data_IF_559705764410
#
_entry.id   IF_559705764410
#
_cell.length_a   1.000
_cell.length_b   1.000
_cell.length_c   1.000
_cell.angle_alpha   90.00
_cell.angle_beta   90.00
_cell.angle_gamma   90.00
#
_symmetry.space_group_name_H-M   'P 1'
#
loop_
_entity.id
_entity.type
_entity.pdbx_description
1 polymer ?
#
# COMPACT_ATOMS: atom_id res chain seq x y z
N UNK A 1 15.26 2.13 -14.89
CA UNK A 1 14.46 3.43 -14.68
C UNK A 1 12.58 3.36 -14.76
N UNK A 2 12.31 1.41 -14.93
CA UNK A 2 11.20 1.31 -14.56
C UNK A 2 10.50 0.68 -13.33
N UNK A 3 11.25 0.83 -12.49
CA UNK A 3 10.82 -0.22 -11.18
C UNK A 3 9.78 0.20 -10.31
N UNK A 4 9.62 1.94 -10.11
CA UNK A 4 8.70 2.22 -9.34
C UNK A 4 7.21 2.27 -9.83
N UNK A 5 7.16 2.76 -11.47
CA UNK A 5 5.87 2.85 -12.07
C UNK A 5 5.65 0.87 -11.87
N UNK A 6 6.03 0.13 -12.55
CA UNK A 6 5.55 -1.75 -12.65
C UNK A 6 5.26 -1.53 -11.24
N UNK A 7 5.97 -1.77 -9.59
CA UNK A 7 5.91 -1.93 -8.10
C UNK A 7 4.74 -1.29 -8.11
N UNK A 8 4.52 0.10 -8.04
CA UNK A 8 3.15 0.40 -7.50
C UNK A 8 2.09 0.45 -8.09
N UNK A 9 1.61 -0.17 -9.46
CA UNK A 9 0.67 -1.02 -10.37
C UNK A 9 0.70 -2.11 -9.88
N UNK A 10 1.76 -3.19 -9.34
CA UNK A 10 1.56 -4.29 -8.93
C UNK A 10 1.10 -4.69 -7.72
N UNK A 11 1.78 -3.31 -6.53
CA UNK A 11 1.18 -3.07 -5.16
C UNK A 11 -0.01 -2.63 -5.29
N UNK A 12 -0.51 -1.46 -5.76
CA UNK A 12 -2.12 -1.21 -5.91
C UNK A 12 -3.01 -2.00 -6.16
N UNK A 13 -2.78 -2.90 -7.40
CA UNK A 13 -3.53 -4.01 -7.73
C UNK A 13 -3.53 -5.07 -6.72
N UNK A 14 -2.39 -5.53 -5.91
CA UNK A 14 -2.37 -6.57 -5.37
C UNK A 14 -3.04 -5.84 -3.63
N UNK A 15 -2.95 -4.63 -3.68
CA UNK A 15 -3.80 -4.41 -2.59
C UNK A 15 -5.52 -4.17 -2.65
N UNK A 16 -5.72 -4.07 -3.77
CA UNK A 16 -7.42 -3.95 -3.99
C UNK A 16 -7.81 -4.83 -4.27
N UNK A 17 -7.07 -6.10 -4.41
CA UNK A 17 -7.38 -7.62 -4.75
C UNK A 17 -7.66 -8.12 -3.51
N UNK A 18 -6.57 -7.58 -2.48
CA UNK A 18 -6.67 -8.24 -1.21
C UNK A 18 -8.53 -7.59 -0.12
N UNK A 19 -8.14 -6.03 -0.44
CA UNK A 19 -9.80 -5.97 0.04
C UNK A 19 -11.01 -6.31 -0.83
N UNK A 20 -11.24 -6.67 -1.40
CA UNK A 20 -12.25 -7.36 -2.30
C UNK A 20 -12.23 -8.92 -1.40
N UNK A 21 -11.02 -9.59 -1.78
CA UNK A 21 -10.98 -11.10 -1.14
C UNK A 21 -11.51 -11.41 0.79
N UNK A 22 -10.91 -10.15 1.39
CA UNK A 22 -10.92 -9.84 2.82
C UNK A 22 -12.80 -9.12 2.94
N UNK A 23 -13.39 -8.76 1.89
CA UNK A 23 -14.73 -8.51 2.20
C UNK A 23 -15.61 -9.78 1.85
N UNK A 24 -15.27 -10.48 0.28
CA UNK A 24 -16.07 -11.82 0.66
C UNK A 24 -15.84 -12.80 1.61
N UNK A 25 -14.70 -12.72 2.45
CA UNK A 25 -14.39 -13.79 3.12
C UNK A 25 -15.07 -13.32 4.33
N UNK A 26 -15.80 -12.47 4.70
CA UNK A 26 -16.51 -11.89 5.83
C UNK A 26 -17.99 -11.82 5.71
N UNK A 27 -18.22 -12.60 4.18
CA UNK A 27 -19.78 -12.50 3.95
C UNK A 27 -20.43 -11.09 3.69
N UNK A 28 -19.64 -9.70 3.52
CA UNK A 28 -19.66 -8.75 2.83
C UNK A 28 -20.03 -7.77 3.88
N UNK A 29 -20.04 -8.49 5.72
CA UNK A 29 -20.77 -7.60 6.39
C UNK A 29 -19.39 -6.33 6.77
N UNK A 30 -18.66 -6.94 6.56
CA UNK A 30 -16.98 -5.87 6.96
C UNK A 30 -16.57 -4.81 6.44
N UNK A 31 -17.07 -3.26 6.24
CA UNK A 31 -16.96 -2.41 5.66
C UNK A 31 -15.43 -2.30 5.73
N UNK A 32 -14.93 -2.79 6.93
CA UNK A 32 -13.16 -2.39 7.15
C UNK A 32 -12.61 -3.16 6.93
N UNK A 33 -13.18 -4.38 6.17
CA UNK A 33 -12.08 -5.26 4.90
C UNK A 33 -11.72 -4.57 4.08
N UNK A 34 -12.64 -3.67 3.32
CA UNK A 34 -11.96 -2.69 2.52
C UNK A 34 -10.92 -1.80 2.24
N UNK A 35 -10.65 -1.28 3.88
CA UNK A 35 -9.25 -0.15 3.82
C UNK A 35 -8.27 -0.77 2.96
N UNK A 36 -7.74 -2.03 2.95
CA UNK A 36 -6.79 -1.80 1.93
C UNK A 36 -7.00 -1.72 0.31
N UNK A 37 -8.23 -1.74 -0.13
CA UNK A 37 -8.71 -1.32 -1.85
C UNK A 37 -8.88 -0.05 -1.54
N UNK A 38 -9.39 0.80 -0.44
CA UNK A 38 -9.20 2.73 -0.55
C UNK A 38 -7.22 2.57 -0.29
N UNK A 39 -6.87 2.27 0.42
CA UNK A 39 -5.15 2.65 0.25
C UNK A 39 -4.53 2.28 -0.98
N UNK A 40 -5.14 1.25 -1.81
CA UNK A 40 -4.50 0.72 -2.74
C UNK A 40 -4.76 1.43 -4.22
N UNK A 41 -5.54 2.38 -4.18
CA UNK A 41 -6.47 3.33 -5.24
C UNK A 41 -5.17 4.28 -5.61
N UNK A 42 -4.79 5.31 -4.40
CA UNK A 42 -3.89 5.92 -4.30
C UNK A 42 -2.51 5.77 -5.18
N UNK A 43 -2.15 4.31 -4.26
CA UNK A 43 -0.90 3.66 -4.71
C UNK A 43 -0.93 3.73 -6.27
N UNK A 44 -2.38 3.20 -6.51
CA UNK A 44 -2.10 2.87 -8.03
C UNK A 44 -2.16 4.29 -9.46
N UNK A 45 -2.74 5.20 -8.61
CA UNK A 45 -3.11 6.61 -9.41
C UNK A 45 -1.83 6.90 -9.53
N UNK A 46 -0.42 7.01 -8.50
CA UNK A 46 0.80 7.35 -8.19
C UNK A 46 1.50 6.63 -9.58
N UNK A 47 1.54 4.92 -9.06
CA UNK A 47 2.07 4.42 -10.34
C UNK A 47 1.69 5.21 -11.81
N UNK A 48 0.26 5.21 -12.11
CA UNK A 48 -0.40 5.70 -13.34
C UNK A 48 0.37 7.45 -13.68
N UNK A 49 0.56 8.22 -12.57
CA UNK A 49 1.39 9.06 -12.75
C UNK A 49 2.49 9.39 -12.82
N UNK A 50 3.55 8.51 -12.21
CA UNK A 50 4.87 8.26 -12.28
C UNK A 50 5.15 7.85 -13.94
N UNK A 51 4.43 6.99 -14.75
CA UNK A 51 4.56 7.44 -16.28
C UNK A 51 5.33 8.55 -16.71
N UNK A 52 5.15 9.51 -16.21
CA UNK A 52 5.17 10.90 -17.17
C UNK A 52 6.43 11.30 -16.46
N UNK A 53 7.88 11.66 -17.25
CA UNK A 53 8.66 11.79 -16.71
C UNK A 53 9.16 13.20 -15.87
N UNK A 54 8.36 13.84 -15.98
CA UNK A 54 8.65 15.62 -15.94
C UNK A 54 7.65 15.36 -14.65
N UNK A 55 6.80 14.53 -13.89
CA UNK A 55 6.04 14.28 -13.21
C UNK A 55 6.26 13.14 -12.22
N UNK A 56 7.63 12.33 -12.42
CA UNK A 56 8.43 11.04 -12.02
C UNK A 56 8.78 11.39 -10.10
N UNK A 57 9.25 12.81 -10.36
CA UNK A 57 9.78 13.00 -9.13
C UNK A 57 8.80 13.50 -7.75
N UNK A 58 7.24 13.95 -8.24
CA UNK A 58 6.39 14.38 -7.51
C UNK A 58 5.84 13.07 -6.76
N UNK A 59 5.72 12.42 -7.75
CA UNK A 59 4.80 11.31 -8.27
C UNK A 59 5.77 10.26 -6.97
N UNK A 60 6.80 9.99 -7.03
CA UNK A 60 7.52 9.42 -6.15
C UNK A 60 7.45 9.52 -4.57
N UNK A 61 7.53 10.88 -4.35
CA UNK A 61 6.97 11.44 -3.04
C UNK A 61 5.97 11.36 -2.77
N UNK A 62 4.74 11.57 -3.34
CA UNK A 62 3.27 11.50 -3.22
C UNK A 62 2.94 9.87 -2.63
N UNK A 63 3.71 8.69 -3.67
CA UNK A 63 3.65 7.42 -3.52
C UNK A 63 4.41 6.86 -2.00
N UNK A 64 5.86 7.66 -1.40
CA UNK A 64 6.31 7.85 -0.30
C UNK A 64 5.66 7.86 0.69
N UNK A 65 4.49 9.14 0.65
CA UNK A 65 4.00 9.57 1.68
C UNK A 65 2.31 8.92 1.96
N UNK A 66 1.58 8.22 0.96
CA UNK A 66 0.50 6.88 1.04
C UNK A 66 1.06 5.83 1.41
N UNK A 67 2.07 5.47 0.76
CA UNK A 67 3.07 3.99 1.26
C UNK A 67 3.68 3.87 2.97
N UNK A 68 3.74 5.23 3.26
CA UNK A 68 4.20 5.70 4.63
C UNK A 68 2.38 5.43 5.93
N UNK A 69 1.67 6.25 5.08
CA UNK A 69 0.09 6.27 6.11
C UNK A 69 -0.28 5.19 5.98
N UNK A 70 -0.03 4.10 4.76
CA UNK A 70 -0.77 2.76 4.60
C UNK A 70 -0.23 2.05 5.99
N UNK A 71 1.40 1.94 5.86
CA UNK A 71 2.16 1.27 6.78
C UNK A 71 1.63 1.85 8.30
N UNK A 72 1.52 2.97 8.28
CA UNK A 72 1.01 3.57 10.26
C UNK A 72 -0.28 3.21 10.44
N UNK A 73 -1.19 2.82 9.02
CA UNK A 73 -2.54 3.16 9.37
C UNK A 73 -3.13 1.00 9.74
N UNK A 74 -1.88 0.25 8.79
CA UNK A 74 -1.81 -1.16 8.44
C UNK A 74 -1.46 -1.56 10.23
N UNK A 75 -0.04 -1.48 10.18
CA UNK A 75 0.90 -1.81 11.15
C UNK A 75 -0.15 -1.21 12.62
N UNK A 76 -0.04 0.18 12.76
CA UNK A 76 -0.96 0.82 13.96
C UNK A 76 -2.54 0.57 14.66
N UNK A 77 -3.16 0.29 13.34
CA UNK A 77 -4.34 0.05 14.34
C UNK A 77 -4.76 -1.95 13.82
N UNK A 78 -3.91 -2.22 13.27
CA UNK A 78 -3.85 -3.32 13.38
C UNK A 78 -3.19 -4.73 14.65
N UNK A 79 -2.15 -3.58 15.33
CA UNK A 79 -1.50 -4.07 15.93
C UNK A 79 -2.66 -4.00 17.47
N UNK A 80 -2.97 -2.46 17.31
CA UNK A 80 -3.90 -1.84 18.27
C UNK A 80 -5.14 -2.91 18.28
N UNK A 81 -5.68 -3.81 17.05
CA UNK A 81 -6.89 -4.60 17.36
C UNK A 81 -6.42 -5.73 17.63
N UNK A 82 -4.93 -6.37 17.54
CA UNK A 82 -5.02 -7.75 18.07
C UNK A 82 -4.27 -7.82 19.83
N UNK A 83 -4.14 -6.37 20.17
CA UNK A 83 -4.01 -5.89 21.42
C UNK A 83 -5.22 -5.88 22.50
N UNK A 84 -6.21 -5.48 21.29
CA UNK A 84 -7.93 -5.73 21.99
C UNK A 84 -8.78 -7.06 21.86
N UNK A 85 -7.92 -8.01 21.62
CA UNK A 85 -8.24 -9.56 20.85
C UNK A 85 -9.47 -9.75 20.10
N UNK A 86 -9.04 -8.22 19.31
CA UNK A 86 -10.32 -8.43 18.40
C UNK A 86 -9.44 -8.77 17.07
N UNK A 87 -9.59 -10.67 16.95
CA UNK A 87 -8.81 -10.81 15.97
C UNK A 87 -9.15 -11.54 14.87
N UNK A 88 -10.35 -10.79 14.07
CA UNK A 88 -11.52 -10.86 13.07
C UNK A 88 -10.47 -10.64 11.71
N UNK A 89 -11.40 -10.92 10.77
CA UNK A 89 -10.62 -10.97 9.43
C UNK A 89 -10.19 -9.35 8.75
N UNK A 90 -11.03 -8.46 9.73
CA UNK A 90 -10.41 -7.09 9.25
C UNK A 90 -9.29 -6.62 10.07
N UNK A 91 -8.53 -7.16 10.85
CA UNK A 91 -7.79 -7.03 11.84
C UNK A 91 -6.35 -7.87 11.13
N UNK A 92 -6.68 -9.15 10.48
CA UNK A 92 -5.51 -9.88 9.50
C UNK A 92 -5.40 -9.14 8.44
N UNK A 93 -6.49 -8.34 7.89
CA UNK A 93 -6.39 -7.77 6.82
C UNK A 93 -5.48 -6.58 6.58
N UNK A 94 -5.61 -5.61 8.51
CA UNK A 94 -4.80 -4.42 8.31
C UNK A 94 -3.09 -4.89 8.62
N UNK A 95 -2.91 -6.17 9.60
CA UNK A 95 -1.84 -6.57 8.98
C UNK A 95 -0.81 -6.74 8.00
N UNK A 96 -1.61 -6.92 7.44
CA UNK A 96 -1.44 -7.88 5.86
C UNK A 96 -1.39 -6.08 4.95
N UNK A 97 -2.13 -5.74 5.44
CA UNK A 97 -2.00 -4.35 4.13
C UNK A 97 -0.58 -3.39 4.47
N UNK A 98 -0.55 -3.45 6.07
CA UNK A 98 0.76 -3.01 6.78
C UNK A 98 1.76 -3.28 5.95
N UNK A 99 1.73 -4.78 6.13
CA UNK A 99 3.53 -5.63 5.45
C UNK A 99 3.98 -5.20 4.36
N UNK A 100 2.43 -5.39 3.11
CA UNK A 100 2.82 -4.84 1.82
C UNK A 100 2.80 -3.27 1.43
N UNK A 101 2.41 -2.45 2.04
CA UNK A 101 2.61 -0.93 2.35
C UNK A 101 4.12 -1.22 2.77
N UNK A 102 4.59 -1.69 3.95
CA UNK A 102 6.63 -1.38 4.36
C UNK A 102 6.98 -2.14 3.12
N UNK A 103 7.37 -3.10 2.79
CA UNK A 103 7.29 -3.71 1.38
C UNK A 103 7.61 -2.64 0.37
N UNK A 104 6.33 -2.45 0.24
CA UNK A 104 6.54 -1.49 -0.90
C UNK A 104 7.15 0.20 -0.53
N UNK A 105 7.14 0.50 0.42
CA UNK A 105 7.86 1.72 1.16
C UNK A 105 9.31 1.38 0.74
N UNK A 106 9.95 0.43 1.49
CA UNK A 106 11.47 -0.20 1.36
C UNK A 106 11.85 -0.27 -0.45
N UNK A 107 10.92 -1.14 -0.79
CA UNK A 107 11.38 -0.86 -2.55
C UNK A 107 11.20 0.55 -2.91
N UNK A 108 10.45 1.81 -2.83
CA UNK A 108 10.34 2.83 -3.26
C UNK A 108 11.81 3.56 -2.96
N UNK A 109 12.42 3.41 -1.49
CA UNK A 109 13.36 4.01 -0.71
C UNK A 109 14.76 3.78 -1.36
N UNK A 110 14.65 2.52 -1.71
CA UNK A 110 15.85 1.63 -2.90
C UNK A 110 15.77 2.14 -3.67
N UNK A 111 14.69 2.15 -4.45
CA UNK A 111 14.58 2.61 -6.21
C UNK A 111 15.09 4.08 -6.08
N UNK A 112 14.70 4.94 -4.92
CA UNK A 112 15.19 6.15 -4.73
C UNK A 112 16.63 6.96 -4.58
N UNK A 113 17.15 5.81 -3.64
CA UNK A 113 18.90 5.25 -3.54
C UNK A 113 19.35 5.19 -4.92
N UNK A 114 19.10 4.30 -5.82
CA UNK A 114 19.45 3.53 -7.18
C UNK A 114 19.87 4.59 -7.91
N UNK A 115 18.43 5.75 -8.13
CA UNK A 115 18.46 6.64 -9.04
C UNK A 115 19.22 8.40 -8.62
N UNK A 116 19.59 8.12 -7.41
CA UNK A 116 20.62 8.93 -7.08
C UNK A 116 21.93 8.46 -7.10
N UNK A 117 22.60 7.48 -7.14
CA UNK A 117 23.46 6.39 -7.44
C UNK A 117 24.03 6.77 -8.86
N UNK A 118 23.11 6.96 -9.92
CA UNK A 118 23.09 6.92 -11.23
C UNK A 118 23.21 8.35 -11.57
N UNK A 119 23.44 9.12 -10.79
CA UNK A 119 23.74 10.58 -11.48
C UNK A 119 24.72 11.04 -10.61
#
# INVERSE_FOLDING_TARGET
>A
MTSITKLSITVGILLIGLGVILYISTGSKSLTAMIPSVFGVPILLCGIVAKNENKRKMAAHIAVLFGLLGTLGGLGMGMKKILTKDVGAAAVGMIIMGLLCLIYLIACIKSFIAARKSS
#
